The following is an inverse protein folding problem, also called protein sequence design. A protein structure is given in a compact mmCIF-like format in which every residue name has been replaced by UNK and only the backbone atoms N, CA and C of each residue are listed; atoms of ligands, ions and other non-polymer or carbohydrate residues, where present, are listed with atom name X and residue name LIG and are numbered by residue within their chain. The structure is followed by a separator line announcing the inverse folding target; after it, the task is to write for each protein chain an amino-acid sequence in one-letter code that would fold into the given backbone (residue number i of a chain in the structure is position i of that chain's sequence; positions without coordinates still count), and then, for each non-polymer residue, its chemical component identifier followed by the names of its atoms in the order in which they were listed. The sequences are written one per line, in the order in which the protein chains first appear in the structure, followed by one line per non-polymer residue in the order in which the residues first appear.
data_IF_652675629735
#
_entry.id   IF_652675629735
#
_cell.length_a   1.000
_cell.length_b   1.000
_cell.length_c   1.000
_cell.angle_alpha   90.00
_cell.angle_beta   90.00
_cell.angle_gamma   90.00
#
_symmetry.space_group_name_H-M   'P 1'
#
loop_
_entity.id
_entity.type
_entity.pdbx_description
1 polymer ?
#
# COMPACT_ATOMS: atom_id res chain seq x y z
N UNK A 1 1.95 -12.97 -9.09
CA UNK A 1 2.76 -11.50 -8.46
C UNK A 1 3.81 -11.79 -8.79
N UNK A 2 4.75 -10.51 -9.51
CA UNK A 2 5.85 -10.39 -9.60
C UNK A 2 6.69 -9.85 -8.67
N UNK A 3 7.85 -10.34 -8.43
CA UNK A 3 9.11 -9.84 -7.53
C UNK A 3 8.79 -8.83 -7.22
N UNK A 4 8.66 -7.85 -5.75
CA UNK A 4 8.60 -6.86 -5.57
C UNK A 4 7.12 -5.82 -4.82
N UNK A 5 6.18 -6.88 -5.34
CA UNK A 5 5.11 -6.52 -5.08
C UNK A 5 4.22 -5.89 -3.52
N UNK A 6 3.52 -5.01 -3.93
CA UNK A 6 2.76 -4.42 -2.38
C UNK A 6 1.22 -5.04 -2.42
N UNK A 7 0.98 -6.02 -1.30
CA UNK A 7 -0.02 -6.20 -0.79
C UNK A 7 -0.69 -5.51 0.00
N UNK A 8 -2.00 -5.26 -0.54
CA UNK A 8 -2.38 -4.63 0.95
C UNK A 8 -3.11 -5.54 1.83
N UNK A 9 -2.66 -6.06 3.06
CA UNK A 9 -3.31 -6.59 4.05
C UNK A 9 -4.03 -6.30 5.27
N UNK A 10 -4.90 -6.96 6.04
CA UNK A 10 -5.27 -6.21 7.25
C UNK A 10 -4.84 -6.59 8.67
N UNK A 11 -4.35 -7.91 8.10
CA UNK A 11 -3.19 -8.60 9.31
C UNK A 11 -2.14 -8.49 9.52
N UNK A 12 -1.30 -7.44 8.92
CA UNK A 12 -0.36 -7.08 8.90
C UNK A 12 0.19 -5.84 10.03
N UNK A 13 0.69 -6.18 11.01
CA UNK A 13 1.31 -5.72 11.90
C UNK A 13 2.66 -4.14 11.74
N UNK A 14 3.37 -4.56 10.76
CA UNK A 14 4.29 -3.73 10.55
C UNK A 14 4.55 -3.69 9.25
N UNK A 15 5.20 -2.82 8.26
CA UNK A 15 5.63 -2.91 7.41
C UNK A 15 6.98 -3.02 6.74
N UNK A 16 7.42 -3.19 5.32
CA UNK A 16 8.40 -3.79 4.94
C UNK A 16 9.73 -2.58 4.58
N UNK A 17 9.45 -1.69 4.15
CA UNK A 17 10.41 -0.60 3.23
C UNK A 17 9.21 0.60 2.78
N UNK A 18 9.77 1.91 2.81
CA UNK A 18 9.55 2.84 2.23
C UNK A 18 8.56 2.57 1.13
N UNK A 19 7.42 3.58 0.97
CA UNK A 19 6.31 3.37 0.10
C UNK A 19 6.27 4.55 -1.09
N UNK A 20 6.44 4.30 -2.19
CA UNK A 20 6.03 5.13 -3.37
C UNK A 20 4.98 4.37 -4.30
N UNK A 21 3.62 5.38 -3.92
CA UNK A 21 2.23 4.99 -4.64
C UNK A 21 2.60 5.74 -6.22
N UNK A 22 1.82 5.59 -7.50
CA UNK A 22 2.12 6.03 -8.47
C UNK A 22 0.40 6.60 -8.81
N UNK A 23 0.03 7.48 -8.82
CA UNK A 23 -1.10 8.09 -8.76
C UNK A 23 -1.28 9.37 -9.78
N UNK A 24 -2.42 9.08 -10.82
CA UNK A 24 -2.34 10.23 -12.08
C UNK A 24 -0.59 10.59 -12.53
N UNK A 25 -0.39 9.52 -12.79
CA UNK A 25 1.41 10.18 -14.01
C UNK A 25 2.44 10.47 -12.01
N UNK A 26 2.12 10.85 -11.27
CA UNK A 26 2.86 11.36 -10.16
C UNK A 26 3.23 10.55 -9.31
N UNK A 27 4.01 10.43 -8.72
CA UNK A 27 4.75 9.85 -7.58
C UNK A 27 4.68 10.53 -6.08
N UNK A 28 4.09 10.18 -4.99
CA UNK A 28 3.64 10.27 -4.05
C UNK A 28 3.96 9.84 -2.92
N UNK A 29 5.63 9.67 -1.98
CA UNK A 29 6.13 9.13 -1.37
C UNK A 29 5.31 9.00 0.27
N UNK A 30 5.30 7.85 0.38
CA UNK A 30 4.89 7.61 1.99
C UNK A 30 6.02 7.11 2.84
N UNK A 31 6.34 7.75 3.97
CA UNK A 31 6.58 7.31 5.07
C UNK A 31 6.35 6.43 5.80
N UNK A 32 6.85 5.37 6.00
CA UNK A 32 6.15 4.21 6.97
C UNK A 32 6.57 4.38 7.92
N UNK A 33 6.48 4.59 9.20
CA UNK A 33 6.77 4.16 10.72
C UNK A 33 6.53 2.69 11.02
N UNK A 34 7.70 1.86 12.30
CA UNK A 34 7.36 0.93 12.70
C UNK A 34 7.45 -0.43 11.95
N UNK A 35 8.53 -0.08 10.27
CA UNK A 35 8.61 -0.57 9.62
C UNK A 35 9.38 -2.06 10.42
N UNK A 36 9.19 -3.52 9.78
CA UNK A 36 9.75 -4.69 10.16
C UNK A 36 10.56 -4.69 8.41
N UNK A 37 12.30 -4.50 8.60
CA UNK A 37 13.10 -4.52 8.06
C UNK A 37 13.54 -6.08 7.36
N UNK A 38 13.02 -6.00 6.12
CA UNK A 38 12.96 -7.37 5.87
C UNK A 38 13.04 -7.90 4.23
N UNK A 39 14.41 -7.54 3.95
CA UNK A 39 15.58 -7.35 2.80
C UNK A 39 15.26 -8.56 1.42
N UNK A 40 14.91 -9.68 2.32
CA UNK A 40 14.59 -11.06 1.34
C UNK A 40 13.01 -11.40 0.82
N UNK A 41 12.62 -10.68 1.98
CA UNK A 41 10.86 -10.95 1.47
C UNK A 41 10.08 -10.63 0.18
N UNK A 42 9.91 -11.41 -0.79
CA UNK A 42 9.73 -11.53 -2.11
C UNK A 42 8.50 -10.47 -2.41
N UNK A 43 7.69 -9.78 -1.51
CA UNK A 43 6.64 -8.95 -1.28
C UNK A 43 6.36 -8.15 -0.35
N UNK A 44 6.30 -6.66 -0.63
CA UNK A 44 5.89 -6.14 0.70
C UNK A 44 4.27 -5.85 1.32
N UNK A 45 3.98 -5.74 2.24
CA UNK A 45 2.87 -5.46 2.69
C UNK A 45 2.64 -4.39 3.37
N UNK A 46 1.24 -3.96 2.94
CA UNK A 46 0.52 -2.60 3.47
C UNK A 46 -0.41 -2.77 4.17
N UNK A 47 -0.15 -2.62 5.80
CA UNK A 47 -0.92 -2.27 6.35
C UNK A 47 -2.53 -1.64 6.31
N UNK A 48 -3.80 -2.40 6.32
CA UNK A 48 -4.89 -1.43 6.35
C UNK A 48 -5.17 -0.62 7.11
N UNK A 49 -5.25 -1.38 8.64
CA UNK A 49 -5.41 -0.82 10.00
C UNK A 49 -4.20 0.11 9.98
N UNK A 50 -3.13 -0.21 9.83
CA UNK A 50 -2.49 1.30 10.18
C UNK A 50 -2.57 2.21 9.30
N UNK A 51 -3.01 1.72 8.08
CA UNK A 51 -3.60 3.54 7.13
C UNK A 51 -4.90 3.64 7.57
N UNK A 52 -5.54 3.09 8.25
CA UNK A 52 -7.17 3.55 8.79
C UNK A 52 -6.99 4.40 10.22
N UNK A 53 -6.02 4.06 11.01
CA UNK A 53 -5.17 4.72 12.14
C UNK A 53 -4.65 5.78 12.42
N UNK A 54 -4.05 6.29 11.33
CA UNK A 54 -3.53 7.66 10.61
C UNK A 54 -4.76 8.39 10.00
N UNK A 55 -6.00 7.51 10.02
CA UNK A 55 -7.50 8.57 9.76
C UNK A 55 -7.60 8.31 8.01
N UNK A 56 -7.01 7.40 7.65
CA UNK A 56 -6.68 7.51 5.88
C UNK A 56 -8.00 6.36 5.50
N UNK A 57 -8.52 6.67 4.60
CA UNK A 57 -9.82 5.57 3.96
C UNK A 57 -8.94 4.66 2.92
N UNK A 58 -9.92 3.71 2.77
CA UNK A 58 -9.57 2.48 1.78
C UNK A 58 -11.34 2.27 1.32
N UNK A 59 -11.04 2.89 0.19
CA UNK A 59 -13.03 2.67 -0.70
C UNK A 59 -12.34 1.22 -1.58
N UNK A 60 -13.20 0.47 -1.69
CA UNK A 60 -13.11 -1.04 -2.64
C UNK A 60 -14.06 -1.20 -3.43
N UNK A 61 -14.01 -0.99 -5.14
CA UNK A 61 -14.78 -0.95 -5.59
C UNK A 61 -14.44 -1.47 -7.46
N UNK A 62 -15.21 -2.14 -7.76
CA UNK A 62 -15.19 -2.58 -9.06
C UNK A 62 -13.52 -3.43 -9.44
N UNK A 63 -12.80 -4.69 -8.88
CA UNK A 63 -11.68 -5.16 -8.54
C UNK A 63 -10.98 -4.31 -8.38
N UNK A 64 -11.01 -2.95 -7.76
CA UNK A 64 -10.31 -1.61 -7.60
C UNK A 64 -9.94 -1.45 -5.91
N UNK A 65 -9.09 -1.05 -5.29
CA UNK A 65 -9.16 0.04 -4.39
C UNK A 65 -8.42 1.35 -4.37
N UNK A 66 -9.00 2.58 -4.07
CA UNK A 66 -8.44 3.40 -3.50
C UNK A 66 -8.14 4.06 -1.72
N UNK A 67 -6.59 4.45 -1.92
CA UNK A 67 -6.34 4.72 -0.77
C UNK A 67 -6.39 6.26 -0.39
N UNK A 68 -7.44 6.91 0.49
CA UNK A 68 -7.06 8.66 0.66
C UNK A 68 -6.85 8.80 1.81
N UNK A 69 -5.95 10.15 2.04
CA UNK A 69 -5.29 10.36 3.44
C UNK A 69 -7.05 11.16 3.86
N UNK A 70 -6.21 11.64 5.31
CA UNK A 70 -7.17 12.23 6.24
C UNK A 70 -7.31 13.06 5.21
N UNK A 71 -7.18 13.99 4.77
CA UNK A 71 -7.81 15.39 3.89
C UNK A 71 -8.35 14.85 2.80
N UNK A 72 -9.07 13.36 2.57
CA UNK A 72 -9.37 13.05 1.46
C UNK A 72 -8.90 12.89 -0.16
N UNK A 73 -7.77 13.15 -0.07
CA UNK A 73 -6.66 13.14 -1.24
C UNK A 73 -5.99 11.90 -1.73
N UNK A 74 -6.34 11.73 -2.95
CA UNK A 74 -6.19 10.46 -3.51
C UNK A 74 -4.83 9.98 -3.33
N UNK A 75 -4.29 9.11 -2.58
CA UNK A 75 -2.60 9.12 -2.12
C UNK A 75 -2.30 7.38 -2.71
N UNK A 76 -3.16 6.69 -2.79
CA UNK A 76 -2.65 5.25 -3.46
C UNK A 76 -3.98 4.72 -4.38
N UNK A 77 -3.56 3.84 -5.36
CA UNK A 77 -4.81 3.19 -5.84
C UNK A 77 -4.11 1.43 -5.62
N UNK A 78 -4.85 0.51 -6.16
CA UNK A 78 -4.61 -0.94 -6.39
C UNK A 78 -5.60 -1.61 -7.44
N UNK A 79 -5.09 -2.74 -7.85
CA UNK A 79 -6.17 -3.66 -8.06
C UNK A 79 -6.26 -4.96 -7.63
N UNK A 80 -7.32 -5.81 -7.71
CA UNK A 80 -7.64 -6.65 -7.43
C UNK A 80 -7.11 -7.96 -8.31
N UNK A 81 -6.10 -8.66 -7.59
CA UNK A 81 -5.71 -9.83 -8.52
C UNK A 81 -5.55 -11.23 -7.43
N UNK A 82 -6.19 -12.04 -7.78
CA UNK A 82 -6.15 -13.70 -6.91
C UNK A 82 -6.90 -13.42 -5.29
N UNK A 83 -8.13 -12.47 -5.62
CA UNK A 83 -8.29 -12.21 -4.09
C UNK A 83 -7.81 -11.17 -3.62
N UNK A 84 -6.68 -10.99 -3.53
CA UNK A 84 -5.55 -9.58 -2.50
C UNK A 84 -5.74 -8.48 -3.56
N UNK A 85 -5.41 -7.17 -3.11
CA UNK A 85 -5.11 -5.96 -3.63
C UNK A 85 -3.89 -6.06 -3.96
N UNK A 86 -3.44 -5.69 -4.87
CA UNK A 86 -2.13 -5.33 -5.34
C UNK A 86 -2.12 -3.96 -5.40
N UNK A 87 -1.08 -3.11 -4.93
CA UNK A 87 -1.05 -1.83 -4.94
C UNK A 87 -0.43 -1.02 -6.08
N UNK A 88 -0.60 -0.23 -6.29
CA UNK A 88 0.01 0.55 -7.73
C UNK A 88 1.40 1.08 -7.03
N UNK A 89 2.44 0.52 -7.02
CA UNK A 89 3.30 0.98 -5.70
C UNK A 89 4.61 0.46 -5.90
N UNK A 90 5.90 1.21 -5.41
CA UNK A 90 7.08 0.26 -5.63
C UNK A 90 7.88 0.59 -4.04
N UNK A 91 8.69 -0.57 -3.66
CA UNK A 91 9.44 -0.04 -2.57
C UNK A 91 10.45 0.78 -2.79
N UNK A 92 10.90 1.77 -2.44
CA UNK A 92 12.39 2.54 -2.38
C UNK A 92 13.07 1.36 -1.68
N UNK A 93 14.75 0.65 -2.28
CA UNK A 93 15.55 -0.38 -2.20
C UNK A 93 16.83 0.57 -1.48
#
# INVERSE_FOLDING_TARGET
FTHQDWLLDSGTTSHITPLHFYVNGKTITHTLKDVLHAPNAINSLLSAGRFDETGGKIHFYASKCELRNSNGILVGTGKKTNRLYLLNAKAEL
#
